data_IF_149381952559
#
_entry.id   IF_149381952559
#
_cell.length_a   1.000
_cell.length_b   1.000
_cell.length_c   1.000
_cell.angle_alpha   90.00
_cell.angle_beta   90.00
_cell.angle_gamma   90.00
#
_symmetry.space_group_name_H-M   'P 1'
#
loop_
_entity.id
_entity.type
_entity.pdbx_description
1 polymer ?
#
# COMPACT_ATOMS: atom_id res chain seq x y z
N UNK A 1 10.19 2.52 -18.02
CA UNK A 1 10.51 0.90 -18.38
C UNK A 1 9.35 0.77 -16.91
N UNK A 2 8.58 0.14 -17.61
CA UNK A 2 7.35 -0.81 -16.99
C UNK A 2 7.70 -1.63 -16.27
N UNK A 3 7.05 -1.44 -15.15
CA UNK A 3 7.34 -3.41 -14.16
C UNK A 3 6.49 -4.23 -14.92
N UNK A 4 7.07 -5.59 -15.07
CA UNK A 4 6.18 -6.82 -15.62
C UNK A 4 5.64 -7.32 -15.09
N UNK A 5 4.53 -6.53 -14.36
CA UNK A 5 3.94 -6.82 -13.55
C UNK A 5 2.27 -7.30 -14.16
N UNK A 6 1.37 -8.53 -13.79
CA UNK A 6 0.52 -8.96 -14.65
C UNK A 6 -0.69 -8.04 -13.89
N UNK A 7 -0.61 -7.24 -12.77
CA UNK A 7 -1.86 -6.14 -12.57
C UNK A 7 -1.39 -4.86 -12.87
N UNK A 8 -2.26 -3.93 -13.27
CA UNK A 8 -2.12 -2.40 -14.01
C UNK A 8 -1.34 -1.73 -12.57
N UNK A 9 -1.01 -0.76 -12.49
CA UNK A 9 -0.63 -0.06 -11.42
C UNK A 9 -1.69 0.62 -11.09
N UNK A 10 -2.17 0.93 -9.31
CA UNK A 10 -3.80 1.51 -9.37
C UNK A 10 -3.00 2.59 -8.87
N UNK A 11 -3.74 3.62 -9.35
CA UNK A 11 -3.72 4.93 -8.28
C UNK A 11 -4.64 5.52 -7.57
N UNK A 12 -5.06 5.27 -5.88
CA UNK A 12 -6.27 5.25 -5.96
C UNK A 12 -6.67 7.02 -5.33
N UNK A 13 -7.69 7.65 -5.38
CA UNK A 13 -7.81 8.92 -4.78
C UNK A 13 -7.83 9.04 -3.62
N UNK A 14 -7.73 10.59 -3.13
CA UNK A 14 -7.43 10.92 -1.88
C UNK A 14 -8.68 10.88 -1.35
N UNK A 15 -9.77 10.04 -1.49
CA UNK A 15 -10.80 10.33 -0.89
C UNK A 15 -11.40 10.25 0.52
N UNK A 16 -10.35 10.25 1.54
CA UNK A 16 -10.44 9.45 2.23
C UNK A 16 -10.61 8.09 3.01
N UNK A 17 -11.42 7.22 1.95
CA UNK A 17 -10.53 6.27 2.26
C UNK A 17 -9.72 5.38 2.53
N UNK A 18 -9.87 4.10 2.74
CA UNK A 18 -8.95 3.11 4.00
C UNK A 18 -8.23 2.31 3.15
N UNK A 19 -7.19 2.09 3.43
CA UNK A 19 -6.52 0.83 2.15
C UNK A 19 -5.79 -0.16 3.83
N UNK A 20 -5.66 -1.16 3.43
CA UNK A 20 -4.55 -2.38 3.96
C UNK A 20 -3.29 -2.19 3.15
N UNK A 21 -2.23 -1.80 3.67
CA UNK A 21 -1.40 -2.25 3.24
C UNK A 21 -0.42 -3.49 3.86
N UNK A 22 -0.49 -4.63 2.79
CA UNK A 22 -0.03 -5.98 3.11
C UNK A 22 1.44 -6.23 3.14
N UNK A 23 2.52 -5.43 2.02
CA UNK A 23 3.69 -5.89 1.70
C UNK A 23 4.27 -4.85 1.40
N UNK A 24 5.03 -4.20 1.70
CA UNK A 24 5.85 -3.09 0.77
C UNK A 24 6.88 -3.54 0.01
N UNK A 25 7.55 -3.19 -1.02
CA UNK A 25 8.69 -3.48 -2.28
C UNK A 25 9.35 -2.28 -2.29
N UNK A 26 10.26 -2.56 -1.43
CA UNK A 26 11.59 -1.41 -1.14
C UNK A 26 12.74 -0.98 -1.74
N UNK A 27 13.24 -2.25 -2.31
CA UNK A 27 14.43 -3.44 -3.00
C UNK A 27 14.71 -2.66 -4.37
N UNK A 28 15.60 -0.98 -4.56
CA UNK A 28 15.80 -1.34 -5.97
C UNK A 28 16.38 -1.86 -6.78
N UNK A 29 15.87 -2.19 -7.89
CA UNK A 29 16.27 -3.76 -9.19
C UNK A 29 15.52 -4.70 -8.74
N UNK A 30 14.72 -4.66 -8.08
CA UNK A 30 13.80 -5.99 -7.31
C UNK A 30 12.21 -5.60 -7.56
N UNK A 31 11.69 -4.32 -7.60
CA UNK A 31 10.61 -4.17 -7.67
C UNK A 31 9.17 -5.06 -8.42
N UNK A 32 9.71 -4.75 -9.02
CA UNK A 32 8.62 -6.03 -10.65
C UNK A 32 8.45 -7.37 -9.70
N UNK A 33 9.67 -8.08 -9.72
CA UNK A 33 9.62 -9.33 -8.76
C UNK A 33 8.78 -9.61 -7.55
N UNK A 34 9.53 -8.40 -6.91
CA UNK A 34 9.13 -8.75 -5.22
C UNK A 34 7.14 -7.91 -5.33
N UNK A 35 7.05 -7.30 -6.03
CA UNK A 35 4.97 -6.97 -6.25
C UNK A 35 4.54 -7.90 -6.54
N UNK A 36 5.09 -8.73 -8.08
CA UNK A 36 4.86 -10.08 -8.55
C UNK A 36 3.98 -11.08 -7.31
N UNK A 37 5.35 -11.52 -6.74
CA UNK A 37 5.67 -12.27 -5.59
C UNK A 37 4.17 -12.19 -4.77
N UNK A 38 4.22 -10.46 -3.72
CA UNK A 38 3.32 -10.63 -3.22
C UNK A 38 1.60 -10.70 -3.94
N UNK A 39 1.33 -10.08 -5.18
CA UNK A 39 0.03 -10.36 -5.58
C UNK A 39 0.11 -11.78 -5.46
N UNK A 40 0.73 -12.99 -5.98
CA UNK A 40 0.96 -14.36 -6.04
C UNK A 40 0.07 -14.40 -4.66
N UNK A 41 1.02 -14.24 -3.85
CA UNK A 41 1.16 -14.41 -1.82
C UNK A 41 -0.65 -13.59 -1.62
N UNK A 42 -1.06 -12.95 -2.27
CA UNK A 42 -2.24 -11.84 -1.95
C UNK A 42 -3.55 -11.91 -3.07
N UNK A 43 -4.14 -12.70 -3.63
CA UNK A 43 -4.86 -12.38 -4.65
C UNK A 43 -6.29 -11.61 -4.49
N UNK A 44 -6.61 -11.10 -5.50
CA UNK A 44 -7.25 -10.11 -5.72
C UNK A 44 -6.38 -8.37 -4.31
N UNK A 45 -5.61 -8.31 -4.22
CA UNK A 45 -4.68 -7.03 -3.99
C UNK A 45 -4.42 -6.22 -4.95
N UNK A 46 -3.96 -5.09 -5.03
CA UNK A 46 -3.80 -4.27 -5.49
C UNK A 46 -2.35 -4.14 -5.39
N UNK A 47 -1.66 -2.77 -6.10
CA UNK A 47 -0.42 -1.91 -5.85
C UNK A 47 -0.60 -1.00 -6.35
N UNK A 48 0.14 0.22 -5.85
CA UNK A 48 0.78 1.63 -5.77
C UNK A 48 2.10 2.04 -5.66
N UNK A 49 2.32 3.18 -6.13
CA UNK A 49 3.24 3.44 -6.01
C UNK A 49 3.44 4.84 -5.32
N UNK A 50 3.50 4.55 -3.64
CA UNK A 50 3.21 5.90 -3.01
C UNK A 50 3.84 7.62 -3.11
N UNK A 51 5.00 7.54 -3.61
CA UNK A 51 5.29 9.12 -4.27
C UNK A 51 4.48 9.47 -5.57
N UNK A 52 3.52 9.17 -5.86
CA UNK A 52 2.71 9.73 -6.81
C UNK A 52 1.43 9.08 -6.46
N UNK A 53 1.09 8.72 -4.87
CA UNK A 53 -0.48 9.02 -4.72
C UNK A 53 -0.49 9.77 -3.53
N UNK A 54 -1.39 9.53 -2.78
CA UNK A 54 -1.58 10.16 -1.27
C UNK A 54 -0.51 10.86 -0.64
N UNK A 55 -0.75 12.01 -0.37
CA UNK A 55 0.98 12.48 0.75
C UNK A 55 0.43 12.01 2.26
N UNK A 56 -0.39 11.63 2.55
CA UNK A 56 -0.54 10.41 3.51
C UNK A 56 0.18 9.24 3.42
N UNK A 57 0.80 8.84 2.47
CA UNK A 57 1.40 7.64 2.05
C UNK A 57 3.01 8.01 2.21
N UNK A 58 4.14 7.04 2.96
CA UNK A 58 5.08 7.67 2.93
C UNK A 58 5.64 7.93 1.87
N UNK A 59 5.98 9.45 1.31
CA UNK A 59 6.66 9.35 -0.13
C UNK A 59 7.85 8.93 -0.94
N UNK A 60 8.70 8.08 0.43
CA UNK A 60 10.03 7.19 -0.06
C UNK A 60 10.36 6.47 1.14
N UNK A 61 11.65 6.28 0.76
CA UNK A 61 11.87 5.12 2.05
C UNK A 61 13.16 6.36 3.12
N UNK A 62 13.62 6.11 3.99
CA UNK A 62 14.53 6.89 4.55
C UNK A 62 16.11 6.95 3.72
N UNK A 63 16.14 6.41 2.72
CA UNK A 63 17.19 6.11 1.83
C UNK A 63 16.97 7.24 0.54
N UNK A 64 15.53 7.46 0.44
CA UNK A 64 15.26 8.09 -0.85
C UNK A 64 14.32 7.25 -1.92
N UNK A 65 14.19 6.02 -2.14
CA UNK A 65 13.87 4.80 -2.43
C UNK A 65 12.77 5.04 -2.82
N UNK A 66 12.27 4.70 -4.20
CA UNK A 66 10.16 4.94 -4.09
C UNK A 66 9.70 3.48 -3.60
N UNK A 67 8.64 3.57 -2.98
CA UNK A 67 7.90 2.46 -2.45
C UNK A 67 6.77 1.73 -3.37
N UNK A 68 6.62 0.66 -3.61
CA UNK A 68 5.71 0.37 -4.09
C UNK A 68 4.64 -0.87 -2.75
N UNK A 69 3.72 -0.48 -2.30
CA UNK A 69 2.55 -1.15 -1.21
C UNK A 69 1.70 -1.53 -2.61
N UNK A 70 1.49 -3.06 -1.94
CA UNK A 70 0.55 -3.87 -2.24
C UNK A 70 -0.32 -4.01 -0.96
N UNK A 71 -2.03 -3.73 -1.12
CA UNK A 71 -2.73 -3.01 -0.73
C UNK A 71 -4.20 -4.08 -1.03
N UNK A 72 -5.04 -4.20 -0.48
CA UNK A 72 -6.65 -3.99 -0.64
C UNK A 72 -6.86 -2.80 -0.06
N UNK A 73 -8.27 -2.60 -0.45
CA UNK A 73 -9.46 -1.65 -0.44
C UNK A 73 -10.25 -1.99 1.14
N UNK A 74 -9.96 -1.07 2.16
CA UNK A 74 -10.34 -1.56 3.49
C UNK A 74 -11.63 -0.71 4.07
N UNK A 75 -12.22 0.28 3.69
CA UNK A 75 -13.41 1.04 3.90
C UNK A 75 -13.15 2.44 4.04
N UNK A 76 -13.55 3.20 4.98
CA UNK A 76 -14.32 4.39 5.25
C UNK A 76 -13.60 4.67 7.02
N UNK A 77 -13.81 3.90 8.01
CA UNK A 77 -13.82 3.98 8.94
C UNK A 77 -12.72 2.92 9.63
N UNK A 78 -11.90 3.00 10.56
CA UNK A 78 -11.25 2.81 11.36
C UNK A 78 -11.47 1.47 12.22
N UNK A 79 -12.47 1.23 12.16
CA UNK A 79 -12.88 -0.59 12.64
C UNK A 79 -13.47 -0.94 11.34
N UNK A 80 -13.60 -0.89 9.95
CA UNK A 80 -13.42 -1.55 9.03
C UNK A 80 -12.14 -2.11 8.36
N UNK A 81 -11.22 -1.25 8.85
CA UNK A 81 -9.84 -1.25 8.14
C UNK A 81 -9.24 -1.83 8.96
N UNK A 82 -9.54 -1.79 10.72
CA UNK A 82 -8.87 -2.94 11.67
C UNK A 82 -9.22 -4.18 11.07
N UNK A 83 -10.66 -4.81 10.48
CA UNK A 83 -11.22 -5.70 10.51
C UNK A 83 -10.12 -6.41 9.28
N UNK A 84 -9.96 -5.51 8.35
CA UNK A 84 -9.08 -6.15 7.26
C UNK A 84 -7.78 -6.18 7.71
N UNK A 85 -7.15 -5.62 8.55
CA UNK A 85 -5.49 -5.85 9.08
C UNK A 85 -5.41 -6.72 9.90
N UNK A 86 -6.68 -7.41 10.94
CA UNK A 86 -6.52 -8.53 11.74
C UNK A 86 -7.08 -9.60 10.87
N UNK A 87 -7.91 -9.82 9.45
CA UNK A 87 -7.68 -10.74 8.39
C UNK A 87 -6.54 -10.87 7.71
N UNK A 88 -5.62 -10.05 7.30
CA UNK A 88 -4.54 -9.75 6.32
C UNK A 88 -3.44 -10.34 7.25
N UNK A 89 -3.41 -10.37 8.99
CA UNK A 89 -2.32 -10.85 9.48
C UNK A 89 -0.92 -10.25 9.28
N UNK A 90 0.24 -10.57 10.45
CA UNK A 90 1.65 -10.83 10.01
C UNK A 90 1.38 -8.70 10.12
N UNK A 91 2.61 -9.04 9.27
CA UNK A 91 3.04 -6.83 9.37
C UNK A 91 2.04 -6.05 8.55
N UNK A 92 1.03 -6.25 8.11
CA UNK A 92 0.11 -6.10 7.45
C UNK A 92 -0.76 -4.37 8.76
N UNK A 93 -0.72 -3.50 7.88
CA UNK A 93 -1.35 -2.33 8.52
C UNK A 93 -2.02 -1.11 7.36
N UNK A 94 -2.88 -0.52 8.34
CA UNK A 94 -4.13 0.56 7.82
C UNK A 94 -3.66 2.01 7.20
N UNK A 95 -4.01 2.06 5.85
CA UNK A 95 -3.36 3.92 5.82
C UNK A 95 -4.55 4.29 5.66
N UNK A 96 -4.87 5.55 5.56
CA UNK A 96 -5.71 6.44 5.07
C UNK A 96 -5.30 6.93 3.89
N UNK A 97 -6.19 6.93 2.90
CA UNK A 97 -5.79 7.79 1.19
C UNK A 97 -6.31 9.59 1.47
N UNK A 98 -5.60 10.51 2.04
CA UNK A 98 -6.11 11.51 2.38
C UNK A 98 -4.93 12.51 2.18
N UNK A 99 -5.20 13.88 2.28
CA UNK A 99 -4.56 14.84 1.85
C UNK A 99 -4.04 15.21 3.72
N UNK A 100 -4.14 14.56 4.62
CA UNK A 100 -3.57 15.51 5.85
C UNK A 100 -3.18 14.77 6.87
N UNK A 101 -3.56 13.42 7.07
CA UNK A 101 -3.25 12.60 7.95
C UNK A 101 -1.28 12.62 7.79
N UNK A 102 -0.87 12.04 8.62
CA UNK A 102 0.74 12.45 8.45
C UNK A 102 1.02 10.95 7.88
N UNK A 103 2.43 10.81 7.28
CA UNK A 103 2.83 9.80 6.31
C UNK A 103 3.45 8.66 7.09
N UNK A 104 3.18 9.12 8.61
CA UNK A 104 4.11 7.99 9.61
C UNK A 104 2.76 7.24 10.09
N UNK A 105 1.99 7.91 9.75
CA UNK A 105 0.60 7.70 10.91
C UNK A 105 0.06 6.40 10.07
N UNK A 106 0.42 4.95 10.90
CA UNK A 106 -0.15 3.75 10.69
C UNK A 106 -1.33 3.44 11.55
N UNK A 107 -2.68 2.66 11.37
CA UNK A 107 -3.80 2.08 11.81
C UNK A 107 -3.15 0.37 12.04
N UNK A 108 -2.42 0.28 13.44
CA UNK A 108 -1.97 -1.08 13.32
C UNK A 108 -2.81 -1.22 15.16
N UNK A 109 -3.82 -2.83 14.48
CA UNK A 109 -5.44 -3.07 14.70
C UNK A 109 -5.00 -4.43 14.76
#
# INVERSE_FOLDING_TARGET
MALSVSVPISQPECDGSGIVVLRSAVTPGNYGTEIQRYLNEFPGASYLRTDHSCPSLRQSTASGDPIYAVYRPAGRTEAEICSEVRRAGGDAYGKWLDMTTDPGFMITC
#
